data_IF_082340376992
#
_entry.id   IF_082340376992
#
_cell.length_a   1.000
_cell.length_b   1.000
_cell.length_c   1.000
_cell.angle_alpha   90.00
_cell.angle_beta   90.00
_cell.angle_gamma   90.00
#
_symmetry.space_group_name_H-M   'P 1'
#
loop_
_entity.id
_entity.type
_entity.pdbx_description
1 polymer ?
#
# COMPACT_ATOMS: atom_id res chain seq x y z
N UNK A 1 6.65 24.59 -2.36
CA UNK A 1 6.88 22.62 -2.21
C UNK A 1 6.08 22.16 -3.37
N UNK A 2 5.09 22.04 -2.53
CA UNK A 2 3.69 21.18 -3.51
C UNK A 2 3.73 21.47 -5.17
N UNK A 3 3.66 22.68 -5.49
CA UNK A 3 4.56 23.12 -6.90
C UNK A 3 5.24 22.49 -7.90
N UNK A 4 6.56 22.37 -7.20
CA UNK A 4 7.70 21.85 -7.37
C UNK A 4 7.74 20.32 -7.80
N UNK A 5 6.95 19.47 -6.69
CA UNK A 5 6.68 18.22 -7.10
C UNK A 5 5.50 17.91 -8.14
N UNK A 6 4.49 18.59 -7.81
CA UNK A 6 3.78 18.48 -9.30
C UNK A 6 4.33 18.49 -10.36
N UNK A 7 5.42 19.59 -10.48
CA UNK A 7 6.25 19.68 -11.95
C UNK A 7 7.14 18.78 -12.43
N UNK A 8 7.66 17.80 -11.29
CA UNK A 8 8.56 16.54 -11.24
C UNK A 8 7.79 15.37 -11.64
N UNK A 9 6.26 15.39 -11.00
CA UNK A 9 5.64 14.15 -11.40
C UNK A 9 4.79 14.31 -12.24
N UNK A 10 4.44 15.42 -12.64
CA UNK A 10 3.15 15.62 -14.24
C UNK A 10 4.08 14.67 -15.55
N UNK A 11 4.98 14.83 -15.88
CA UNK A 11 5.94 14.02 -17.04
C UNK A 11 5.41 12.55 -17.24
N UNK A 12 5.31 12.13 -16.06
CA UNK A 12 5.35 10.43 -15.92
C UNK A 12 3.89 9.91 -15.33
N UNK A 13 3.17 10.53 -14.50
CA UNK A 13 2.22 9.89 -14.01
C UNK A 13 0.56 10.65 -14.08
N UNK A 14 0.84 11.40 -15.41
CA UNK A 14 -0.59 12.31 -15.96
C UNK A 14 -0.92 13.50 -15.21
N UNK A 15 -1.72 14.52 -15.53
CA UNK A 15 -2.23 15.49 -14.57
C UNK A 15 -3.22 15.29 -13.71
N UNK A 16 -3.91 14.36 -13.72
CA UNK A 16 -4.39 13.93 -12.50
C UNK A 16 -3.94 12.99 -10.91
N UNK A 17 -2.61 12.40 -11.36
CA UNK A 17 -2.15 11.74 -10.11
C UNK A 17 -1.35 12.79 -9.99
N UNK A 18 -0.54 13.54 -10.61
CA UNK A 18 0.40 14.87 -10.18
C UNK A 18 -0.53 16.28 -9.30
N UNK A 19 -1.51 15.81 -9.99
CA UNK A 19 -2.60 17.20 -8.95
C UNK A 19 -3.36 16.47 -7.40
N UNK A 20 -3.37 15.05 -7.08
CA UNK A 20 -3.63 14.10 -6.52
C UNK A 20 -2.44 14.06 -5.38
N UNK A 21 -0.52 14.09 -5.98
CA UNK A 21 0.52 13.95 -4.85
C UNK A 21 0.33 15.74 -4.25
N UNK A 22 0.07 16.68 -5.10
CA UNK A 22 -0.11 17.99 -4.83
C UNK A 22 -1.03 18.14 -3.77
N UNK A 23 -2.34 17.88 -3.86
CA UNK A 23 -3.15 18.62 -2.69
C UNK A 23 -2.56 17.53 -1.29
N UNK A 24 -2.27 16.02 -1.54
CA UNK A 24 -2.00 15.38 -0.24
C UNK A 24 -0.80 16.18 0.33
N UNK A 25 0.31 16.76 -0.35
CA UNK A 25 1.67 17.66 0.04
C UNK A 25 0.97 19.11 0.60
N UNK A 26 0.15 19.64 0.43
CA UNK A 26 -1.08 20.82 0.91
C UNK A 26 -1.23 20.51 2.08
N UNK A 27 -1.92 19.37 2.48
CA UNK A 27 -2.87 18.85 3.48
C UNK A 27 -1.57 18.83 4.59
N UNK A 28 -0.54 17.89 4.15
CA UNK A 28 0.56 17.50 5.37
C UNK A 28 1.48 18.71 5.68
N UNK A 29 1.73 20.31 4.64
CA UNK A 29 2.50 21.01 4.71
C UNK A 29 1.45 21.74 5.67
N UNK A 30 0.08 22.18 5.31
CA UNK A 30 -1.05 22.91 6.11
C UNK A 30 -0.77 22.17 7.56
N UNK A 31 -1.04 20.84 7.84
CA UNK A 31 -1.24 20.46 9.32
C UNK A 31 0.46 20.67 9.83
N UNK A 32 1.89 20.43 9.30
CA UNK A 32 2.45 21.21 10.33
C UNK A 32 2.84 22.44 10.24
N UNK A 33 2.31 23.18 9.69
CA UNK A 33 2.19 24.28 9.79
C UNK A 33 1.35 24.89 11.49
N UNK A 34 -0.22 24.33 11.36
CA UNK A 34 -0.41 24.66 12.23
C UNK A 34 -0.05 23.90 13.39
N UNK A 35 0.09 22.86 13.22
CA UNK A 35 1.08 21.97 14.37
C UNK A 35 2.22 23.01 15.11
N UNK A 36 2.92 23.94 14.17
CA UNK A 36 4.33 24.69 14.20
C UNK A 36 3.39 26.14 14.92
N UNK A 37 2.69 26.68 14.26
CA UNK A 37 2.44 27.99 15.15
C UNK A 37 1.50 27.06 16.63
N UNK A 38 1.07 26.35 17.04
CA UNK A 38 0.20 26.13 18.43
C UNK A 38 1.61 25.61 19.11
N UNK A 39 3.03 25.15 19.04
CA UNK A 39 3.60 24.98 19.25
C UNK A 39 4.32 26.40 19.74
N UNK A 40 4.07 27.34 18.96
CA UNK A 40 5.39 28.62 18.98
C UNK A 40 3.91 29.87 19.97
N UNK A 41 2.37 29.53 19.32
CA UNK A 41 1.49 30.62 20.86
C UNK A 41 1.66 30.06 21.88
N UNK A 42 1.12 28.72 21.86
CA UNK A 42 0.45 28.15 22.93
C UNK A 42 1.63 26.89 23.61
N UNK A 43 3.14 27.19 23.61
CA UNK A 43 4.03 26.40 23.82
C UNK A 43 4.02 25.17 23.58
N UNK A 44 5.58 24.73 23.59
CA UNK A 44 5.74 23.05 22.78
C UNK A 44 4.82 22.30 23.20
N UNK A 45 4.38 21.84 24.24
CA UNK A 45 3.37 21.10 24.29
C UNK A 45 1.80 20.85 23.44
N UNK A 46 1.74 22.16 23.40
CA UNK A 46 0.43 22.43 22.56
C UNK A 46 0.69 21.98 21.09
N UNK A 47 1.83 22.52 20.31
CA UNK A 47 2.63 21.75 19.56
C UNK A 47 2.57 20.49 19.10
N UNK A 48 3.26 19.59 20.03
CA UNK A 48 3.53 18.16 19.92
C UNK A 48 2.21 17.74 20.29
N UNK A 49 0.83 17.92 20.87
CA UNK A 49 0.17 17.37 20.89
C UNK A 49 -1.10 17.58 19.46
N UNK A 50 -0.74 18.40 19.01
CA UNK A 50 -1.44 18.80 17.64
C UNK A 50 -0.88 17.88 16.82
N UNK A 51 0.51 18.09 16.79
CA UNK A 51 1.33 17.21 15.75
C UNK A 51 0.92 15.87 15.68
N UNK A 52 1.19 15.35 17.35
CA UNK A 52 0.50 13.71 17.10
C UNK A 52 -0.61 13.46 16.75
N UNK A 53 -1.66 14.34 17.58
CA UNK A 53 -2.97 14.05 16.66
C UNK A 53 -3.12 13.89 15.31
N UNK A 54 -2.30 14.71 14.29
CA UNK A 54 -2.01 14.84 12.76
C UNK A 54 -1.51 13.26 12.72
N UNK A 55 -0.28 12.94 13.27
CA UNK A 55 0.06 11.65 13.14
C UNK A 55 -0.44 10.24 12.80
N UNK A 56 -1.36 10.78 14.12
CA UNK A 56 -2.47 9.15 14.16
C UNK A 56 -3.43 9.24 13.53
N UNK A 57 -4.07 10.02 13.34
CA UNK A 57 -4.85 10.04 12.01
C UNK A 57 -4.60 9.68 10.78
N UNK A 58 -3.26 10.37 10.21
CA UNK A 58 -2.68 9.90 9.19
C UNK A 58 -2.31 8.15 9.02
N UNK A 59 -1.60 7.78 10.30
CA UNK A 59 -1.22 6.57 10.53
C UNK A 59 -2.52 6.00 10.35
N UNK A 60 -4.05 5.80 10.56
CA UNK A 60 -4.85 4.59 10.70
C UNK A 60 -5.03 5.08 9.22
N UNK A 61 -5.48 6.16 8.85
CA UNK A 61 -5.53 6.37 7.49
C UNK A 61 -4.82 5.63 6.32
N UNK A 62 -3.46 5.09 6.43
CA UNK A 62 -2.64 5.09 5.32
C UNK A 62 -2.53 3.02 5.88
N UNK A 63 -3.14 2.92 7.19
CA UNK A 63 -2.60 1.63 7.53
C UNK A 63 -3.24 0.29 7.46
N UNK A 64 -3.89 0.22 6.27
CA UNK A 64 -4.02 -1.00 5.23
C UNK A 64 -3.12 -0.79 4.17
N UNK A 65 -3.12 0.26 3.67
CA UNK A 65 -1.69 0.30 2.84
C UNK A 65 -0.50 -0.15 2.87
N UNK A 66 -0.26 0.29 4.18
CA UNK A 66 1.15 -0.60 4.91
C UNK A 66 1.26 -1.85 4.91
N UNK A 67 0.56 -2.20 5.97
CA UNK A 67 -0.42 -3.68 6.10
C UNK A 67 0.04 -4.06 4.57
N UNK A 68 -0.51 -3.96 3.37
CA UNK A 68 -0.27 -4.79 2.01
C UNK A 68 1.20 -4.29 1.60
N UNK A 69 2.02 -3.45 1.74
CA UNK A 69 2.88 -2.83 1.70
C UNK A 69 4.46 -4.13 2.42
N UNK A 70 3.90 -3.95 3.81
CA UNK A 70 4.57 -4.99 4.57
C UNK A 70 4.30 -6.48 4.32
N UNK A 71 3.45 -7.02 4.04
CA UNK A 71 2.99 -8.41 3.28
C UNK A 71 3.48 -8.92 2.25
N UNK A 72 3.34 -8.04 1.30
CA UNK A 72 4.31 -8.28 -0.13
C UNK A 72 5.67 -8.42 0.04
N UNK A 73 6.13 -7.30 1.14
CA UNK A 73 7.93 -7.96 1.33
C UNK A 73 7.93 -8.83 1.76
N UNK A 74 7.23 -9.91 2.47
CA UNK A 74 7.55 -10.52 3.57
C UNK A 74 7.20 -11.92 2.67
N UNK A 75 6.09 -11.65 1.81
CA UNK A 75 5.80 -12.93 1.02
C UNK A 75 7.19 -12.89 0.10
N UNK A 76 7.84 -11.87 -0.52
CA UNK A 76 8.97 -11.95 -1.14
C UNK A 76 9.90 -12.64 -0.09
N UNK A 77 10.39 -12.09 0.68
CA UNK A 77 11.62 -13.08 1.44
C UNK A 77 11.48 -13.72 2.33
N UNK A 78 10.12 -14.35 2.68
CA UNK A 78 9.51 -15.94 3.09
C UNK A 78 9.51 -16.83 2.31
N UNK A 79 9.00 -16.62 0.64
CA UNK A 79 8.36 -17.14 -0.45
C UNK A 79 8.05 -18.22 -0.36
N UNK A 80 7.08 -18.21 0.43
CA UNK A 80 6.10 -19.50 0.82
C UNK A 80 5.50 -20.53 -0.44
N UNK A 81 5.71 -19.11 -1.45
CA UNK A 81 5.05 -19.58 -2.80
C UNK A 81 5.77 -19.44 -3.67
N UNK A 82 5.97 -19.70 -5.08
CA UNK A 82 6.75 -19.29 -6.17
C UNK A 82 5.62 -18.39 -7.54
N UNK A 83 6.35 -17.81 -8.40
CA UNK A 83 5.85 -17.64 -9.76
C UNK A 83 5.54 -18.60 -10.24
N UNK A 84 4.30 -19.36 -10.58
CA UNK A 84 4.09 -20.15 -11.90
C UNK A 84 3.59 -21.26 -10.32
N UNK A 85 3.11 -21.41 -9.48
CA UNK A 85 2.37 -22.34 -8.49
C UNK A 85 1.07 -21.77 -8.75
N UNK A 86 -0.13 -23.01 -8.84
CA UNK A 86 -0.99 -23.06 -8.40
C UNK A 86 -1.51 -23.41 -7.18
N UNK A 87 -2.23 -22.07 -6.98
CA UNK A 87 -2.65 -21.80 -5.16
C UNK A 87 -4.13 -21.94 -4.86
N UNK A 88 -4.33 -21.85 -3.87
CA UNK A 88 -5.82 -21.91 -3.34
C UNK A 88 -5.41 -20.62 -2.44
N UNK A 89 -6.01 -19.44 -2.50
CA UNK A 89 -5.84 -18.44 -1.48
C UNK A 89 -7.53 -17.72 -1.30
N UNK A 90 -7.36 -16.65 -0.36
CA UNK A 90 -8.44 -15.38 -0.51
C UNK A 90 -9.76 -16.16 -1.35
N UNK A 91 -10.64 -16.85 -0.78
CA UNK A 91 -11.54 -17.76 -1.62
C UNK A 91 -11.52 -17.57 -3.23
N UNK A 92 -10.41 -17.76 -4.00
CA UNK A 92 -9.84 -18.63 -4.92
C UNK A 92 -9.19 -19.79 -4.97
N UNK A 93 -9.72 -20.51 -5.96
CA UNK A 93 -9.46 -21.91 -6.05
C UNK A 93 -8.81 -21.70 -7.43
N UNK A 94 -7.58 -22.73 -7.88
CA UNK A 94 -6.57 -23.20 -8.89
C UNK A 94 -6.18 -22.06 -9.64
N UNK A 95 -5.81 -20.81 -8.58
CA UNK A 95 -5.15 -19.89 -9.73
C UNK A 95 -3.07 -20.27 -9.85
N UNK A 96 -3.13 -19.63 -10.57
CA UNK A 96 -1.39 -19.66 -10.97
C UNK A 96 -1.01 -18.43 -10.73
N UNK A 97 -0.25 -18.30 -10.05
CA UNK A 97 0.76 -17.04 -9.50
C UNK A 97 1.47 -16.81 -10.63
N UNK A 98 0.98 -14.98 -11.31
CA UNK A 98 2.18 -14.82 -11.90
C UNK A 98 3.15 -13.59 -11.68
N UNK A 99 2.45 -12.59 -11.16
CA UNK A 99 3.81 -12.14 -10.00
C UNK A 99 3.61 -11.77 -8.53
N UNK A 100 4.37 -11.10 -7.95
CA UNK A 100 4.24 -11.33 -6.33
C UNK A 100 4.55 -9.60 -6.10
N UNK A 101 4.10 -8.52 -6.14
CA UNK A 101 4.29 -7.23 -6.00
C UNK A 101 3.69 -7.03 -4.38
N UNK A 102 4.35 -5.61 -4.30
CA UNK A 102 4.83 -5.45 -2.85
C UNK A 102 3.53 -4.83 -2.39
N UNK A 103 2.39 -4.72 -2.63
CA UNK A 103 0.40 -4.44 -2.54
C UNK A 103 -0.41 -5.34 -3.10
N UNK A 104 -0.52 -6.45 -4.13
CA UNK A 104 -1.06 -7.51 -4.64
C UNK A 104 -0.18 -8.12 -4.86
N UNK A 105 -0.76 -9.86 -5.13
CA UNK A 105 -0.46 -10.34 -6.47
C UNK A 105 -1.11 -10.68 -7.03
N UNK A 106 -0.53 -10.94 -8.45
CA UNK A 106 -1.33 -11.26 -9.68
C UNK A 106 -1.39 -12.36 -9.99
N UNK A 107 -2.13 -13.23 -9.75
CA UNK A 107 -3.07 -14.60 -10.16
C UNK A 107 -3.63 -14.49 -11.72
N UNK A 108 -3.57 -15.81 -11.90
CA UNK A 108 -4.16 -16.10 -13.39
C UNK A 108 -5.03 -17.51 -13.06
N UNK A 109 -6.44 -16.88 -13.71
CA UNK A 109 -7.77 -18.37 -13.12
C UNK A 109 -7.92 -18.48 -14.56
N UNK A 110 -8.08 -20.14 -13.75
CA UNK A 110 -8.52 -20.68 -15.59
C UNK A 110 -9.38 -20.51 -16.35
N UNK A 111 -10.41 -19.94 -16.31
CA UNK A 111 -11.35 -18.91 -17.67
C UNK A 111 -10.38 -17.57 -18.01
N UNK A 112 -9.06 -17.53 -17.90
CA UNK A 112 -7.84 -16.20 -18.51
C UNK A 112 -7.96 -15.58 -17.98
N UNK A 113 -9.24 -14.80 -16.49
CA UNK A 113 -8.77 -13.39 -16.34
C UNK A 113 -7.53 -13.60 -14.88
N UNK A 114 -7.42 -12.40 -15.07
CA UNK A 114 -6.10 -11.96 -14.16
C UNK A 114 -7.01 -11.07 -12.74
N UNK A 115 -6.55 -11.93 -11.57
CA UNK A 115 -6.83 -11.49 -10.05
C UNK A 115 -5.97 -10.77 -9.70
N UNK A 116 -6.46 -9.70 -8.75
CA UNK A 116 -5.49 -8.97 -7.75
C UNK A 116 -5.84 -9.63 -6.61
N UNK A 117 -4.59 -10.29 -5.60
CA UNK A 117 -5.36 -10.48 -4.46
C UNK A 117 -4.33 -9.59 -3.59
N UNK A 118 -4.96 -8.99 -2.57
CA UNK A 118 -4.48 -8.71 -1.88
C UNK A 118 -3.59 -9.36 -0.77
N UNK A 119 -2.27 -8.55 -0.74
CA UNK A 119 -0.67 -9.61 -0.32
C UNK A 119 -1.01 -9.85 1.32
N UNK A 120 -1.88 -8.76 2.30
CA UNK A 120 -2.10 -9.22 3.59
C UNK A 120 -3.09 -10.33 3.32
N UNK A 121 -3.96 -10.50 2.54
CA UNK A 121 -5.06 -11.96 2.15
C UNK A 121 -4.37 -12.98 2.11
N UNK A 122 -3.53 -12.74 1.70
CA UNK A 122 -2.34 -14.32 1.67
C UNK A 122 -1.46 -15.00 2.70
N UNK A 123 -0.70 -13.40 3.52
CA UNK A 123 -0.46 -13.59 5.13
C UNK A 123 -1.27 -13.99 5.76
N UNK A 124 -2.63 -13.84 6.13
CA UNK A 124 -3.27 -13.81 6.56
C UNK A 124 -4.45 -15.06 7.06
N UNK A 125 -4.36 -15.35 5.54
CA UNK A 125 -5.32 -16.75 5.58
C UNK A 125 -4.56 -17.96 5.32
N UNK A 126 -5.38 -19.56 5.17
CA UNK A 126 -4.85 -20.63 4.95
C UNK A 126 -4.42 -20.39 3.21
N UNK A 127 -3.10 -20.43 2.79
CA UNK A 127 -2.91 -20.99 1.65
C UNK A 127 -2.62 -22.42 0.87
N UNK A 128 -3.52 -22.81 -0.04
CA UNK A 128 -3.30 -24.42 -0.30
C UNK A 128 -2.12 -24.23 -1.39
N UNK A 129 -1.18 -24.69 -1.53
CA UNK A 129 -0.31 -25.13 -2.94
C UNK A 129 -0.45 -26.11 -3.39
N UNK A 130 -1.02 -26.17 -4.16
CA UNK A 130 -1.20 -27.26 -5.21
C UNK A 130 0.00 -28.06 -6.27
N UNK A 131 0.49 -29.18 -5.33
CA UNK A 131 1.21 -29.80 -6.65
C UNK A 131 0.96 -30.14 -7.64
N UNK A 132 1.01 -29.94 -9.35
CA UNK A 132 0.69 -30.79 -10.29
C UNK A 132 0.92 -31.98 -10.52
N UNK A 133 0.21 -32.89 -10.07
CA UNK A 133 -0.15 -34.04 -10.23
C UNK A 133 0.60 -34.37 -11.87
N UNK A 134 1.72 -35.12 -11.76
CA UNK A 134 2.62 -35.15 -12.85
C UNK A 134 1.96 -36.73 -13.40
N UNK A 135 1.09 -36.38 -14.90
CA UNK A 135 0.28 -37.56 -14.94
C UNK A 135 1.25 -38.05 -16.91
#
# INVERSE_FOLDING_TARGET
IASMFYVLLSPRYGPSAAAAVRSLIKILGLGALLAGIAGGVAGGAAGVALGGFIGLVIGFATQQVLGQAVSGMFLLLARPFKIGDIIDAAGESEVIVTDIGTLFTIAKRKDGNTVLIPSTALIGQKIVIRKQAET
#
